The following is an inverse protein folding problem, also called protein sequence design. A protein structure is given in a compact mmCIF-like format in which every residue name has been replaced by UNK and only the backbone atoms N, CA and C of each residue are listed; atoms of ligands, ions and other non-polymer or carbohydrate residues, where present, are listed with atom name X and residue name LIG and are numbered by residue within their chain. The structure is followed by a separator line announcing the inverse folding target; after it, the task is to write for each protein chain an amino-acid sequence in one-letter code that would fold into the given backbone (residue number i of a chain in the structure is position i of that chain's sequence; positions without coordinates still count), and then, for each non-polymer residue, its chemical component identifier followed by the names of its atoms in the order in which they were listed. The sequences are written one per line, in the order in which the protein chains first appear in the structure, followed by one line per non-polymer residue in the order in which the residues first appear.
data_IF_752752297613
#
_entry.id   IF_752752297613
#
_cell.length_a   1.000
_cell.length_b   1.000
_cell.length_c   1.000
_cell.angle_alpha   90.00
_cell.angle_beta   90.00
_cell.angle_gamma   90.00
#
_symmetry.space_group_name_H-M   'P 1'
#
loop_
_entity.id
_entity.type
_entity.pdbx_description
1 polymer ?
#
# COMPACT_ATOMS: atom_id res chain seq x y z
N UNK A 1 24.98 13.02 -12.91
CA UNK A 1 23.78 13.36 -13.30
C UNK A 1 23.68 14.11 -11.99
N UNK A 2 23.25 15.20 -11.92
CA UNK A 2 22.95 15.70 -10.37
C UNK A 2 21.71 15.76 -10.06
N UNK A 3 20.67 15.29 -11.31
CA UNK A 3 18.77 14.59 -10.44
C UNK A 3 19.45 13.61 -9.78
N UNK A 4 20.64 13.22 -9.38
CA UNK A 4 21.03 11.71 -9.34
C UNK A 4 21.00 12.21 -7.44
N UNK A 5 21.66 13.50 -7.26
CA UNK A 5 21.47 13.42 -5.71
C UNK A 5 20.07 13.69 -4.94
N UNK A 6 19.11 14.30 -5.68
CA UNK A 6 18.08 14.48 -4.99
C UNK A 6 16.69 13.13 -5.03
N UNK A 7 17.35 12.58 -6.57
CA UNK A 7 16.35 11.32 -6.41
C UNK A 7 17.40 9.88 -5.65
N UNK A 8 18.57 10.46 -5.32
CA UNK A 8 18.95 9.13 -4.68
C UNK A 8 18.06 8.87 -3.78
N UNK A 9 17.60 9.15 -2.78
CA UNK A 9 16.77 9.09 -1.40
C UNK A 9 15.50 7.90 -2.42
N UNK A 10 15.18 7.92 -3.37
CA UNK A 10 13.77 7.53 -3.73
C UNK A 10 14.32 6.81 -5.18
N UNK A 11 15.76 6.94 -5.78
CA UNK A 11 16.01 6.27 -7.07
C UNK A 11 16.30 4.78 -6.82
N UNK A 12 16.26 4.03 -5.85
CA UNK A 12 16.09 2.59 -5.82
C UNK A 12 14.84 2.05 -5.64
N UNK A 13 13.53 3.17 -5.03
CA UNK A 13 12.38 2.75 -4.80
C UNK A 13 11.15 2.09 -5.60
N UNK A 14 11.11 1.39 -6.04
CA UNK A 14 9.95 0.95 -6.82
C UNK A 14 8.90 0.54 -6.11
N UNK A 15 7.37 0.42 -6.40
CA UNK A 15 6.77 0.25 -6.28
C UNK A 15 5.56 -0.24 -7.22
N UNK A 16 5.33 -1.59 -7.18
CA UNK A 16 4.15 -2.05 -8.25
C UNK A 16 3.48 -3.65 -7.63
N UNK A 17 2.65 -3.44 -8.51
CA UNK A 17 1.50 -4.54 -8.43
C UNK A 17 2.09 -5.63 -9.10
N UNK A 18 2.01 -6.73 -8.24
CA UNK A 18 2.47 -8.35 -8.89
C UNK A 18 0.70 -9.23 -8.39
N UNK A 19 0.03 -9.25 -9.75
CA UNK A 19 -0.83 -9.66 -9.50
C UNK A 19 -1.12 -11.21 -9.39
N UNK A 20 -0.36 -11.71 -10.31
CA UNK A 20 0.15 -13.37 -10.11
C UNK A 20 0.06 -13.87 -8.79
N UNK A 21 1.11 -12.79 -7.58
CA UNK A 21 0.84 -13.05 -6.24
C UNK A 21 0.11 -12.19 -5.52
N UNK A 22 -0.58 -11.70 -5.68
CA UNK A 22 -1.88 -11.06 -5.66
C UNK A 22 -1.22 -9.81 -4.55
N UNK A 23 -0.53 -9.37 -4.55
CA UNK A 23 0.54 -8.34 -3.87
C UNK A 23 0.75 -7.48 -4.37
N UNK A 24 1.16 -6.07 -3.78
CA UNK A 24 1.66 -5.10 -4.14
C UNK A 24 3.26 -5.28 -3.97
N UNK A 25 4.12 -4.70 -4.25
CA UNK A 25 5.70 -5.03 -3.87
C UNK A 25 6.16 -3.81 -3.61
N UNK A 26 7.33 -3.61 -2.89
CA UNK A 26 8.34 -2.45 -2.92
C UNK A 26 9.16 -2.99 -3.00
N UNK A 27 9.99 -2.38 -3.53
CA UNK A 27 11.66 -2.87 -3.46
C UNK A 27 12.41 -1.84 -3.62
N UNK A 28 13.76 -1.91 -3.48
CA UNK A 28 14.78 -1.08 -2.61
C UNK A 28 16.07 -1.81 -3.73
N UNK A 29 16.58 -1.20 -4.90
CA UNK A 29 17.89 -1.15 -5.31
C UNK A 29 17.59 -2.45 -5.80
N UNK A 30 16.28 -3.19 -6.55
CA UNK A 30 16.11 -4.15 -6.86
C UNK A 30 16.05 -5.38 -5.77
N UNK A 31 15.86 -5.38 -4.32
CA UNK A 31 15.66 -6.05 -3.54
C UNK A 31 14.04 -5.92 -3.18
N UNK A 32 13.13 -7.11 -3.07
CA UNK A 32 12.13 -7.17 -2.27
C UNK A 32 12.31 -6.42 -0.72
N UNK A 33 11.66 -5.42 -1.01
CA UNK A 33 11.50 -4.59 0.86
C UNK A 33 10.62 -4.78 1.61
N UNK A 34 9.58 -5.12 0.57
CA UNK A 34 7.64 -5.77 1.46
C UNK A 34 6.83 -5.60 0.87
N UNK A 35 5.78 -6.02 1.08
CA UNK A 35 4.91 -6.28 0.16
C UNK A 35 3.32 -6.13 1.01
N UNK A 36 2.30 -5.60 0.08
CA UNK A 36 0.94 -5.62 1.17
C UNK A 36 0.19 -6.93 0.12
N UNK A 37 -0.73 -7.90 0.47
CA UNK A 37 -1.16 -8.90 0.03
C UNK A 37 -2.56 -8.60 -0.14
N UNK A 38 -3.51 -9.29 -1.39
CA UNK A 38 -4.54 -8.45 -1.22
C UNK A 38 -5.65 -9.16 -2.15
N UNK A 39 -7.02 -9.47 -1.74
CA UNK A 39 -7.65 -10.02 -2.73
C UNK A 39 -9.08 -9.44 -3.59
N UNK A 40 -8.99 -9.56 -4.53
CA UNK A 40 -9.79 -8.52 -5.29
C UNK A 40 -11.33 -9.84 -5.47
N UNK A 41 -12.07 -9.00 -5.69
CA UNK A 41 -13.60 -9.20 -5.78
C UNK A 41 -14.46 -8.44 -6.43
N UNK A 42 -15.19 -8.38 -7.49
CA UNK A 42 -16.33 -7.71 -8.46
C UNK A 42 -16.22 -5.93 -7.61
N UNK A 43 -15.09 -5.66 -7.99
CA UNK A 43 -14.77 -4.05 -7.72
C UNK A 43 -14.74 -3.80 -6.60
N UNK A 44 -14.27 -4.78 -5.28
CA UNK A 44 -13.43 -4.64 -4.06
C UNK A 44 -12.13 -5.06 -3.89
N UNK A 45 -11.36 -4.15 -3.45
CA UNK A 45 -9.74 -5.33 -3.32
C UNK A 45 -9.70 -5.42 -1.88
N UNK A 46 -9.59 -6.07 -1.06
CA UNK A 46 -9.39 -6.27 0.45
C UNK A 46 -8.07 -6.59 0.63
N UNK A 47 -7.51 -5.62 1.50
CA UNK A 47 -5.94 -6.19 1.93
C UNK A 47 -5.96 -6.95 3.33
N UNK A 48 -5.31 -8.08 3.05
CA UNK A 48 -5.21 -9.04 4.49
C UNK A 48 -3.97 -9.00 5.08
N UNK A 49 -2.71 -8.88 4.61
CA UNK A 49 -1.27 -8.69 5.29
C UNK A 49 -0.31 -7.62 4.97
N UNK A 50 0.03 -6.98 5.43
CA UNK A 50 1.61 -6.36 5.09
C UNK A 50 2.80 -7.12 6.10
N UNK A 51 3.49 -6.91 5.22
CA UNK A 51 5.29 -7.26 5.68
C UNK A 51 5.99 -6.19 4.75
N UNK A 52 6.92 -5.36 6.00
CA UNK A 52 8.19 -4.91 5.60
C UNK A 52 9.39 -5.00 6.23
N UNK A 53 10.27 -5.84 5.19
CA UNK A 53 11.61 -7.00 5.84
C UNK A 53 12.19 -6.23 7.32
N UNK A 54 12.43 -6.75 7.76
CA UNK A 54 13.34 -6.03 9.08
C UNK A 54 14.46 -5.48 8.84
N UNK A 55 15.22 -5.27 7.34
CA UNK A 55 16.45 -5.26 7.54
C UNK A 55 15.89 -3.48 6.74
N UNK A 56 14.61 -3.70 5.93
CA UNK A 56 14.12 -2.15 5.25
C UNK A 56 13.45 -1.22 6.20
N UNK A 57 12.76 -1.96 7.46
CA UNK A 57 11.92 -0.72 8.52
C UNK A 57 12.77 0.55 9.12
N UNK A 58 11.98 1.39 9.09
CA UNK A 58 12.41 2.46 9.72
C UNK A 58 12.66 3.59 8.35
N UNK A 59 12.08 3.08 7.54
CA UNK A 59 12.82 3.84 6.13
C UNK A 59 11.48 4.55 5.55
N UNK A 60 10.29 4.83 6.17
CA UNK A 60 8.66 5.06 5.61
C UNK A 60 8.33 3.89 4.35
N UNK A 61 8.72 2.60 4.13
CA UNK A 61 8.48 2.06 3.21
C UNK A 61 7.14 1.67 3.33
N UNK A 62 6.95 1.33 4.47
CA UNK A 62 5.14 0.91 4.51
C UNK A 62 4.60 1.46 3.91
N UNK A 63 4.53 2.95 4.54
CA UNK A 63 3.57 3.91 4.19
C UNK A 63 3.74 4.33 2.38
N UNK A 64 4.57 4.12 2.21
CA UNK A 64 4.72 4.67 0.65
C UNK A 64 3.99 3.05 -0.04
N UNK A 65 4.31 2.31 0.51
CA UNK A 65 3.74 0.64 0.07
C UNK A 65 2.19 1.01 -0.22
N UNK A 66 1.75 1.12 1.00
CA UNK A 66 0.19 1.42 0.88
C UNK A 66 -0.35 2.94 0.32
N UNK A 67 0.38 3.41 0.36
CA UNK A 67 -0.52 4.79 -0.30
C UNK A 67 -0.64 4.33 -2.00
N UNK A 68 0.86 3.69 -2.48
CA UNK A 68 0.40 3.51 -3.80
C UNK A 68 -0.59 2.47 -4.28
N UNK A 69 -0.79 1.37 -3.13
CA UNK A 69 -1.81 0.64 -3.52
C UNK A 69 -3.18 0.96 -2.63
N UNK A 70 -3.38 2.19 -2.36
CA UNK A 70 -4.64 2.83 -2.49
C UNK A 70 -5.07 3.79 -3.37
N UNK A 71 -4.00 4.62 -4.08
CA UNK A 71 -3.99 5.28 -5.24
C UNK A 71 -4.41 4.20 -6.70
N UNK A 72 -3.94 3.52 -6.27
CA UNK A 72 -3.79 2.65 -7.51
C UNK A 72 -5.31 1.79 -7.18
N UNK A 73 -6.04 1.69 -6.32
CA UNK A 73 -7.70 1.02 -5.96
C UNK A 73 -8.77 1.90 -6.23
N UNK A 74 -7.64 3.73 -6.33
CA UNK A 74 -8.42 5.06 -6.56
C UNK A 74 -8.64 4.85 -7.77
N UNK A 75 -7.27 4.34 -8.67
CA UNK A 75 -7.69 4.86 -10.44
C UNK A 75 -8.24 3.67 -10.69
N UNK A 76 -8.37 2.49 -9.96
CA UNK A 76 -9.33 1.67 -10.38
C UNK A 76 -10.63 1.42 -10.63
N UNK A 77 -11.26 2.84 -9.62
CA UNK A 77 -12.38 2.46 -8.94
C UNK A 77 -12.75 1.37 -8.00
N UNK A 78 -11.42 1.10 -7.29
CA UNK A 78 -11.76 -0.39 -6.68
C UNK A 78 -12.42 0.14 -4.96
N UNK A 79 -13.65 -0.65 -4.26
CA UNK A 79 -13.29 -0.23 -2.93
C UNK A 79 -12.47 -0.86 -2.33
N UNK A 80 -12.21 -0.14 -1.19
CA UNK A 80 -11.29 -0.84 -0.09
C UNK A 80 -11.60 -1.55 0.92
N UNK A 81 -11.02 -2.63 1.54
CA UNK A 81 -11.73 -3.28 2.82
C UNK A 81 -10.48 -3.67 2.98
N UNK A 82 -10.19 -2.62 4.50
CA UNK A 82 -8.56 -3.24 5.18
C UNK A 82 -8.97 -4.01 6.09
N UNK A 83 -8.71 -5.12 6.13
CA UNK A 83 -8.76 -5.98 7.18
C UNK A 83 -7.21 -5.91 7.81
N UNK A 84 -6.31 -6.09 6.74
CA UNK A 84 -4.97 -5.56 7.76
C UNK A 84 -4.42 -4.38 8.53
N UNK A 85 -4.56 -5.04 9.68
CA UNK A 85 -4.16 -3.94 10.81
C UNK A 85 -3.05 -2.62 10.03
N UNK A 86 -2.57 -3.21 9.54
CA UNK A 86 -1.34 -2.05 8.90
C UNK A 86 -2.00 -1.09 7.95
N UNK A 87 -2.92 -1.31 6.62
CA UNK A 87 -3.66 -0.84 6.63
C UNK A 87 -5.00 0.26 6.59
N UNK A 88 -5.62 -0.39 8.04
CA UNK A 88 -6.39 0.27 8.39
C UNK A 88 -5.95 1.65 9.30
N UNK A 89 -4.54 1.18 9.62
CA UNK A 89 -4.26 2.10 10.52
C UNK A 89 -3.29 2.94 9.77
N UNK A 90 -2.78 3.27 8.75
CA UNK A 90 -2.42 4.17 7.82
C UNK A 90 -4.04 4.93 7.34
N UNK A 91 -4.79 4.29 6.84
CA UNK A 91 -6.55 5.00 6.64
C UNK A 91 -6.66 5.72 7.67
N UNK A 92 -6.60 5.28 8.88
CA UNK A 92 -7.10 6.48 9.90
C UNK A 92 -6.25 7.20 10.35
N UNK A 93 -5.02 7.46 9.88
CA UNK A 93 -3.98 8.63 10.06
C UNK A 93 -3.97 9.29 8.78
N UNK A 94 -4.33 9.19 7.62
CA UNK A 94 -4.44 9.42 6.28
C UNK A 94 -6.30 9.80 5.76
N UNK A 95 -7.00 10.36 6.42
CA UNK A 95 -8.45 10.79 6.07
C UNK A 95 -8.70 10.96 4.95
N UNK A 96 -7.93 10.96 3.79
CA UNK A 96 -8.08 11.45 2.36
C UNK A 96 -8.47 9.90 1.95
N UNK A 97 -7.94 9.28 2.73
CA UNK A 97 -8.91 7.73 1.59
C UNK A 97 -9.74 6.64 2.49
N UNK A 98 -10.20 7.85 3.51
CA UNK A 98 -11.44 6.82 3.93
C UNK A 98 -12.61 6.79 3.31
N UNK A 99 -12.63 7.75 2.61
CA UNK A 99 -13.44 7.33 0.86
C UNK A 99 -14.07 6.57 0.08
N UNK A 100 -12.57 5.33 0.28
CA UNK A 100 -12.60 4.17 -0.77
C UNK A 100 -13.00 3.34 0.27
N UNK A 101 -13.43 3.41 1.34
CA UNK A 101 -13.83 2.46 2.04
C UNK A 101 -15.63 2.53 2.26
N UNK A 102 -16.46 1.94 1.66
CA UNK A 102 -17.64 1.68 1.75
C UNK A 102 -18.20 2.44 3.27
N UNK A 103 -19.21 2.99 2.85
CA UNK A 103 -19.58 4.17 4.28
C UNK A 103 -19.89 2.80 4.98
N UNK A 104 -20.80 1.99 4.88
CA UNK A 104 -21.48 1.04 5.39
C UNK A 104 -20.29 0.04 6.22
N UNK A 105 -19.33 0.00 5.70
CA UNK A 105 -18.34 -0.81 6.55
C UNK A 105 -17.23 -0.06 7.23
N UNK A 106 -17.32 1.79 7.18
CA UNK A 106 -16.42 1.87 8.19
C UNK A 106 -16.39 2.02 9.69
N UNK A 107 -17.58 1.64 10.12
CA UNK A 107 -17.61 1.15 11.56
C UNK A 107 -16.94 0.10 12.05
N UNK A 108 -16.99 -0.98 11.02
CA UNK A 108 -16.30 -2.18 11.73
C UNK A 108 -14.98 -2.09 11.35
N UNK A 109 -14.64 -0.88 10.51
CA UNK A 109 -12.78 -0.76 10.42
C UNK A 109 -12.42 0.80 11.58
N UNK A 110 -13.58 0.62 12.39
CA UNK A 110 -13.26 2.40 13.18
C UNK A 110 -12.76 3.70 12.31
N UNK A 111 -13.36 3.44 11.12
CA UNK A 111 -13.22 4.53 10.32
C UNK A 111 -14.32 5.47 10.25
#
# INVERSE_FOLDING_TARGET
MTAASNAAETIGVAVADAPERERYEIHVDGELAGFTEYKTRRGIIAFIHTEVDEGFQGRGLGDRLIAYALDDARKRGLAVLPFCPFVRSFIQSHPDYVDLVPESQRGAFEL
#
